data_IF_577683621454
#
_entry.id   IF_577683621454
#
_cell.length_a   1.000
_cell.length_b   1.000
_cell.length_c   1.000
_cell.angle_alpha   90.00
_cell.angle_beta   90.00
_cell.angle_gamma   90.00
#
_symmetry.space_group_name_H-M   'P 1'
#
loop_
_entity.id
_entity.type
_entity.pdbx_description
1 polymer ?
#
# COMPACT_ATOMS: atom_id res chain seq x y z
N UNK A 1 21.77 -1.43 -5.86
CA UNK A 1 21.43 -2.83 -6.03
C UNK A 1 19.71 -1.53 -5.93
N UNK A 2 18.96 -2.81 -6.05
CA UNK A 2 17.39 -1.89 -6.26
C UNK A 2 17.27 -1.69 -4.73
N UNK A 3 16.16 -0.39 -4.78
CA UNK A 3 15.04 0.10 -3.72
C UNK A 3 14.01 0.24 -3.94
N UNK A 4 13.17 0.25 -2.76
CA UNK A 4 12.00 0.77 -3.07
C UNK A 4 11.80 1.72 -1.61
N UNK A 5 11.26 2.58 -1.76
CA UNK A 5 11.13 3.62 -0.53
C UNK A 5 9.61 4.27 -0.65
N UNK A 6 8.80 3.74 0.61
CA UNK A 6 7.52 5.22 0.92
C UNK A 6 7.52 6.23 1.81
N UNK A 7 7.43 7.20 1.22
CA UNK A 7 8.01 8.56 2.18
C UNK A 7 6.65 9.26 2.70
N UNK A 8 5.97 9.66 3.65
CA UNK A 8 6.40 8.83 4.72
C UNK A 8 6.41 7.83 5.09
N UNK A 9 6.97 6.93 5.72
CA UNK A 9 7.34 5.22 6.25
C UNK A 9 5.93 4.93 7.14
N UNK A 10 5.08 6.18 7.86
CA UNK A 10 4.14 6.39 8.59
C UNK A 10 3.93 7.30 8.92
N UNK A 11 2.25 7.07 8.13
CA UNK A 11 1.20 8.16 8.20
C UNK A 11 -0.56 7.68 8.41
N UNK A 12 -1.17 8.74 7.95
CA UNK A 12 -2.47 8.29 8.43
C UNK A 12 -3.00 7.39 7.16
N UNK A 13 -3.87 7.09 6.77
CA UNK A 13 -4.83 5.78 5.87
C UNK A 13 -5.08 6.94 4.64
N UNK A 14 -5.51 8.29 5.50
CA UNK A 14 -6.17 9.43 4.28
C UNK A 14 -4.95 10.59 3.99
N UNK A 15 -3.98 9.68 3.76
CA UNK A 15 -3.17 10.87 3.47
C UNK A 15 -1.56 10.15 2.36
N UNK A 16 -1.56 10.78 1.67
CA UNK A 16 -0.78 10.37 0.50
C UNK A 16 0.59 10.22 0.88
N UNK A 17 1.39 9.36 0.17
CA UNK A 17 2.51 9.10 -0.13
C UNK A 17 3.10 9.25 -1.16
N UNK A 18 4.34 9.30 -1.04
CA UNK A 18 5.12 8.98 -2.43
C UNK A 18 5.94 7.40 -2.64
N UNK A 19 5.85 6.60 -3.55
CA UNK A 19 6.76 5.68 -3.85
C UNK A 19 7.53 6.26 -4.87
N UNK A 20 8.83 4.90 -4.81
CA UNK A 20 10.27 5.39 -5.47
C UNK A 20 11.04 4.52 -5.43
N UNK A 21 11.05 3.53 -6.80
CA UNK A 21 12.16 2.99 -7.08
C UNK A 21 13.27 3.37 -7.55
N UNK A 22 14.57 2.69 -7.25
CA UNK A 22 15.80 2.70 -7.61
C UNK A 22 16.91 1.85 -7.73
N UNK A 23 17.77 2.04 -8.51
CA UNK A 23 18.34 1.34 -8.84
C UNK A 23 18.16 0.11 -9.74
N UNK A 24 17.25 0.33 -10.95
CA UNK A 24 17.16 -0.54 -11.53
C UNK A 24 17.95 -0.20 -12.92
N UNK A 25 17.77 -1.39 -14.09
CA UNK A 25 18.45 -1.10 -15.46
C UNK A 25 17.73 0.19 -16.19
N UNK A 26 18.57 0.65 -16.80
CA UNK A 26 16.79 2.01 -18.06
C UNK A 26 15.99 1.28 -19.12
N UNK A 27 15.03 2.03 -18.64
CA UNK A 27 14.06 0.92 -19.33
C UNK A 27 13.41 -0.45 -18.55
N UNK A 28 14.46 -1.16 -18.13
CA UNK A 28 13.71 -2.13 -17.62
C UNK A 28 12.06 -1.95 -16.97
N UNK A 29 11.48 -3.84 -17.13
CA UNK A 29 10.17 -3.82 -17.19
C UNK A 29 10.21 -4.08 -15.45
N UNK A 30 9.83 -3.79 -14.86
CA UNK A 30 9.18 -4.14 -13.51
C UNK A 30 8.22 -4.34 -13.06
N UNK A 31 7.25 -5.03 -12.13
CA UNK A 31 6.38 -5.00 -11.69
C UNK A 31 6.26 -4.32 -9.77
N UNK A 32 5.54 -3.32 -9.93
CA UNK A 32 5.73 -3.25 -8.18
C UNK A 32 3.72 -4.22 -7.12
N UNK A 33 3.77 -4.39 -6.88
CA UNK A 33 3.03 -4.92 -5.80
C UNK A 33 2.72 -4.58 -4.78
N UNK A 34 1.84 -3.89 -4.41
CA UNK A 34 1.42 -3.78 -2.67
C UNK A 34 0.60 -4.86 -2.59
N UNK A 35 0.86 -5.28 -0.73
CA UNK A 35 -0.31 -6.26 -0.23
C UNK A 35 -0.14 -5.57 1.27
N UNK A 36 -1.29 -6.33 2.10
CA UNK A 36 -1.83 -6.05 3.95
C UNK A 36 -2.86 -7.07 3.77
N UNK A 37 -2.55 -8.04 4.97
CA UNK A 37 -3.54 -8.81 5.85
C UNK A 37 -4.48 -7.66 6.59
N UNK A 38 -5.71 -8.01 6.53
CA UNK A 38 -6.41 -7.55 7.32
C UNK A 38 -6.76 -7.84 8.44
N UNK A 39 -7.39 -7.67 9.30
CA UNK A 39 -7.67 -8.05 10.82
C UNK A 39 -8.68 -8.90 10.81
N UNK A 40 -8.99 -9.99 9.68
CA UNK A 40 -9.46 -11.36 9.99
C UNK A 40 -8.62 -12.08 8.89
N UNK A 41 -7.25 -11.72 8.38
CA UNK A 41 -6.09 -12.21 7.69
C UNK A 41 -6.38 -12.31 6.53
N UNK A 42 -7.62 -11.79 5.68
CA UNK A 42 -7.88 -11.70 4.35
C UNK A 42 -6.48 -11.01 3.89
N UNK A 43 -6.04 -11.80 3.07
CA UNK A 43 -4.66 -10.79 1.86
C UNK A 43 -5.84 -9.50 1.48
N UNK A 44 -5.07 -8.97 1.08
CA UNK A 44 -5.53 -7.87 -0.20
C UNK A 44 -4.20 -7.05 -1.19
N UNK A 45 -4.58 -7.37 -2.61
CA UNK A 45 -3.27 -6.74 -3.16
C UNK A 45 -3.36 -6.32 -4.56
N UNK A 46 -2.58 -5.75 -4.69
CA UNK A 46 -2.56 -4.30 -5.85
C UNK A 46 -1.16 -4.94 -6.65
N UNK A 47 -1.43 -5.04 -7.57
CA UNK A 47 0.24 -5.07 -8.48
C UNK A 47 -0.14 -4.06 -10.01
N UNK A 48 0.94 -3.02 -10.47
CA UNK A 48 1.03 -2.43 -11.53
C UNK A 48 2.10 -2.80 -12.36
N UNK A 49 2.06 -2.35 -13.58
CA UNK A 49 3.53 -2.73 -14.23
C UNK A 49 4.15 -1.25 -14.83
N UNK A 50 4.90 -1.19 -14.48
CA UNK A 50 6.33 -0.09 -14.44
C UNK A 50 7.58 -0.26 -15.92
N UNK A 51 7.76 0.86 -16.42
CA UNK A 51 8.76 0.74 -17.19
C UNK A 51 10.38 1.82 -16.42
N UNK A 52 11.05 1.37 -15.82
CA UNK A 52 11.81 2.42 -15.78
C UNK A 52 12.54 3.41 -16.56
N UNK A 53 12.82 4.42 -16.17
CA UNK A 53 13.32 5.51 -16.95
C UNK A 53 14.62 5.38 -17.11
N UNK A 54 15.23 6.53 -18.24
CA UNK A 54 16.46 6.62 -18.19
C UNK A 54 17.60 6.76 -17.08
N UNK A 55 17.18 6.68 -15.86
CA UNK A 55 17.86 6.98 -14.69
C UNK A 55 17.62 5.14 -14.09
N UNK A 56 17.39 4.69 -14.46
CA UNK A 56 16.82 3.11 -13.48
C UNK A 56 15.87 3.85 -12.46
N UNK A 57 14.92 4.62 -12.88
CA UNK A 57 13.97 5.32 -11.49
C UNK A 57 12.57 4.82 -11.78
N UNK A 58 11.45 4.19 -11.25
CA UNK A 58 9.83 4.05 -11.21
C UNK A 58 9.35 5.35 -9.49
N UNK A 59 8.80 6.00 -10.56
CA UNK A 59 7.69 6.80 -9.63
C UNK A 59 6.55 7.10 -10.39
N UNK A 60 5.42 6.00 -9.19
CA UNK A 60 4.23 5.85 -9.74
C UNK A 60 3.57 7.57 -9.98
N UNK A 61 3.84 8.49 -9.29
CA UNK A 61 3.56 10.17 -9.62
C UNK A 61 3.82 11.11 -11.22
N UNK A 62 4.83 10.03 -11.71
CA UNK A 62 5.39 10.69 -12.65
C UNK A 62 5.45 9.36 -13.87
N UNK A 63 5.15 8.54 -13.66
CA UNK A 63 5.56 7.56 -14.76
C UNK A 63 4.18 6.96 -14.59
N UNK A 64 3.54 6.26 -16.21
CA UNK A 64 2.24 5.92 -16.25
C UNK A 64 2.42 4.35 -15.87
N UNK A 65 1.49 3.92 -15.24
CA UNK A 65 1.54 2.18 -15.43
C UNK A 65 0.84 1.64 -16.52
N UNK A 66 1.83 0.39 -16.91
CA UNK A 66 1.14 0.29 -18.57
C UNK A 66 0.46 -0.80 -18.30
N UNK A 67 0.03 -1.01 -16.93
CA UNK A 67 -1.37 -2.33 -16.93
C UNK A 67 -1.17 -3.27 -15.48
N UNK A 68 -1.76 -4.22 -15.39
CA UNK A 68 -2.18 -4.65 -14.09
C UNK A 68 -3.53 -4.60 -12.92
N UNK A 69 -3.43 -3.91 -12.23
CA UNK A 69 -4.37 -3.31 -11.49
C UNK A 69 -5.33 -2.41 -11.89
N UNK A 70 -4.29 -1.55 -12.76
CA UNK A 70 -4.48 0.08 -12.89
C UNK A 70 -3.91 0.31 -14.41
N UNK A 71 -4.27 1.22 -15.02
CA UNK A 71 -3.42 1.89 -16.01
C UNK A 71 -2.64 3.68 -15.57
N UNK A 72 -1.96 4.10 -16.26
CA UNK A 72 -2.10 5.51 -16.58
C UNK A 72 -1.41 5.79 -15.00
N UNK A 73 -1.26 7.30 -14.88
CA UNK A 73 -0.48 8.39 -13.95
C UNK A 73 -1.38 8.06 -12.32
N UNK A 74 -1.18 7.17 -11.60
CA UNK A 74 -1.68 7.08 -10.17
C UNK A 74 -0.76 7.34 -9.26
N UNK A 75 -0.44 8.10 -8.48
CA UNK A 75 0.33 8.31 -7.22
C UNK A 75 0.08 7.09 -6.37
N UNK A 76 -1.00 7.01 -5.82
CA UNK A 76 -2.08 6.18 -5.02
C UNK A 76 -1.86 5.33 -5.21
N UNK A 77 -2.10 5.09 -6.80
CA UNK A 77 -2.70 3.42 -7.40
C UNK A 77 -2.83 2.13 -6.57
N UNK A 78 -1.39 2.05 -6.42
CA UNK A 78 -1.01 0.49 -5.55
C UNK A 78 -2.42 0.27 -4.34
N UNK A 79 -2.59 1.48 -3.71
CA UNK A 79 -3.46 1.39 -2.16
C UNK A 79 -4.96 1.62 -2.59
N UNK A 80 -5.31 2.32 -3.59
CA UNK A 80 -6.56 1.99 -4.30
C UNK A 80 -7.10 1.43 -4.44
N UNK A 81 -6.23 0.58 -5.44
CA UNK A 81 -6.89 -0.90 -6.21
C UNK A 81 -6.48 -1.62 -5.31
N UNK A 82 -6.31 -1.68 -4.52
CA UNK A 82 -6.26 -2.94 -3.52
C UNK A 82 -7.46 -3.95 -3.75
N UNK A 83 -7.14 -5.18 -3.75
CA UNK A 83 -8.37 -6.29 -4.10
C UNK A 83 -8.61 -7.66 -2.97
N UNK A 84 -8.95 -8.03 -2.70
CA UNK A 84 -8.85 -9.27 -1.65
C UNK A 84 -8.67 -10.62 -2.49
N UNK A 85 -7.72 -11.68 -2.06
CA UNK A 85 -7.53 -12.69 -2.91
C UNK A 85 -8.18 -13.46 -3.18
N UNK A 86 -9.10 -13.80 -2.07
CA UNK A 86 -10.87 -13.98 -1.74
C UNK A 86 -11.97 -13.53 -2.30
N UNK A 87 -12.72 -13.86 -3.23
CA UNK A 87 -13.69 -13.30 -4.07
C UNK A 87 -14.89 -12.43 -3.21
N UNK A 88 -15.22 -11.38 -3.26
CA UNK A 88 -16.33 -11.00 -2.43
C UNK A 88 -15.89 -10.55 -0.68
N UNK A 89 -15.01 -10.56 -0.62
CA UNK A 89 -14.43 -10.06 1.00
C UNK A 89 -13.92 -8.51 0.54
N UNK A 90 -14.50 -7.89 1.77
CA UNK A 90 -14.07 -6.36 2.38
C UNK A 90 -13.12 -6.17 3.36
N UNK A 91 -12.33 -5.42 2.88
CA UNK A 91 -11.39 -4.63 4.18
C UNK A 91 -12.16 -4.22 5.11
N UNK A 92 -11.24 -5.46 6.56
CA UNK A 92 -12.01 -4.75 7.37
C UNK A 92 -10.55 -4.60 8.73
N UNK A 93 -10.61 -3.09 8.78
CA UNK A 93 -10.16 -2.57 10.29
C UNK A 93 -11.65 -2.17 11.50
N UNK A 94 -10.97 -2.56 12.26
CA UNK A 94 -11.53 -2.26 13.54
C UNK A 94 -11.29 -1.59 14.48
N UNK A 95 -9.80 -2.47 14.74
CA UNK A 95 -8.88 -1.77 15.59
C UNK A 95 -8.18 -0.48 15.23
N UNK A 96 -8.75 1.02 14.98
CA UNK A 96 -8.57 1.69 14.22
C UNK A 96 -7.40 2.80 15.34
N UNK A 97 -7.55 2.58 16.91
CA UNK A 97 -6.30 3.23 17.39
C UNK A 97 -4.99 2.43 18.10
N UNK A 98 -5.47 1.09 17.93
CA UNK A 98 -4.11 0.17 18.86
C UNK A 98 -3.45 -0.38 17.79
N UNK A 99 -3.45 -0.03 16.23
CA UNK A 99 -2.80 -0.41 15.40
C UNK A 99 -2.90 0.14 13.77
N UNK A 100 -2.00 0.56 13.05
CA UNK A 100 -1.90 0.66 12.01
C UNK A 100 -2.31 -0.95 10.46
N UNK A 101 -2.66 -0.51 9.48
CA UNK A 101 -2.22 -1.61 8.37
C UNK A 101 -1.16 -1.26 8.26
N UNK A 102 -0.28 -2.37 7.81
CA UNK A 102 1.24 -2.78 7.44
C UNK A 102 1.19 -3.04 5.69
N UNK A 103 1.46 -1.82 5.02
CA UNK A 103 1.25 -2.45 3.29
C UNK A 103 2.75 -2.79 3.23
N UNK A 104 3.02 -4.02 2.95
CA UNK A 104 4.08 -3.97 2.06
C UNK A 104 3.99 -3.47 0.45
N UNK A 105 5.09 -3.50 -0.24
CA UNK A 105 5.80 -2.62 -1.17
C UNK A 105 6.95 -3.39 -1.61
N UNK A 106 6.40 -4.50 -2.57
CA UNK A 106 7.52 -5.21 -3.76
C UNK A 106 7.70 -4.94 -4.92
N UNK A 107 9.47 -5.17 -5.18
CA UNK A 107 9.71 -5.01 -6.68
C UNK A 107 10.12 -5.89 -7.56
N UNK A 108 9.23 -6.29 -8.40
CA UNK A 108 9.95 -8.09 -8.99
C UNK A 108 10.11 -8.03 -10.10
N UNK A 109 11.13 -8.44 -10.85
CA UNK A 109 11.32 -8.29 -12.23
C UNK A 109 10.40 -8.80 -13.21
N UNK A 110 10.32 -7.95 -14.50
CA UNK A 110 9.69 -8.10 -15.20
C UNK A 110 8.08 -7.77 -15.22
N UNK A 111 7.44 -8.83 -15.85
CA UNK A 111 5.85 -8.89 -15.69
C UNK A 111 5.04 -9.49 -15.11
N UNK A 112 4.97 -9.70 -13.26
CA UNK A 112 4.60 -10.21 -12.83
C UNK A 112 2.84 -10.49 -12.33
N UNK A 113 2.62 -11.98 -13.28
CA UNK A 113 0.91 -11.93 -13.35
C UNK A 113 1.08 -12.74 -11.51
N UNK A 114 1.79 -12.80 -11.28
CA UNK A 114 2.23 -13.24 -9.94
C UNK A 114 1.70 -15.39 -9.69
N UNK A 115 2.20 -16.16 -10.93
CA UNK A 115 1.14 -17.38 -11.00
C UNK A 115 2.74 -18.20 -10.98
N UNK A 116 3.52 -17.73 -10.67
CA UNK A 116 5.02 -18.28 -9.92
C UNK A 116 5.06 -18.21 -8.33
N UNK A 117 4.96 -19.17 -7.19
CA UNK A 117 5.26 -19.39 -5.98
C UNK A 117 6.90 -19.04 -5.82
N UNK A 118 7.51 -19.05 -6.94
CA UNK A 118 8.80 -18.97 -5.86
C UNK A 118 9.94 -17.30 -6.82
N UNK A 119 8.68 -16.79 -7.11
CA UNK A 119 8.95 -15.05 -7.32
C UNK A 119 9.42 -14.43 -6.05
N UNK A 120 10.77 -14.16 -6.21
CA UNK A 120 11.44 -13.25 -5.30
C UNK A 120 11.61 -11.81 -5.48
N UNK A 121 10.93 -10.68 -4.76
CA UNK A 121 11.49 -9.61 -4.63
C UNK A 121 12.59 -9.05 -4.91
N UNK A 122 12.92 -8.07 -5.38
CA UNK A 122 14.58 -7.65 -6.26
C UNK A 122 14.67 -6.64 -4.88
N UNK A 123 13.55 -6.31 -4.34
CA UNK A 123 13.46 -4.95 -3.05
C UNK A 123 11.90 -5.14 -2.60
N UNK A 124 12.00 -4.52 -1.09
CA UNK A 124 10.86 -4.67 -0.64
C UNK A 124 11.10 -3.35 0.28
N UNK A 125 9.86 -3.09 0.71
CA UNK A 125 9.39 -1.95 1.97
C UNK A 125 8.29 -2.43 2.86
N UNK A 126 8.34 -1.89 4.00
CA UNK A 126 6.57 -1.29 4.42
C UNK A 126 6.35 -0.07 5.06
N UNK A 127 5.45 0.18 4.74
CA UNK A 127 4.60 0.93 5.39
C UNK A 127 3.38 1.14 6.25
N UNK A 128 3.28 2.02 7.24
CA UNK A 128 2.44 1.74 8.25
C UNK A 128 1.31 3.12 8.05
N UNK A 129 0.25 2.68 7.63
CA UNK A 129 -1.52 3.74 7.89
C UNK A 129 -1.89 3.17 8.86
N UNK A 130 -2.28 4.39 9.32
CA UNK A 130 -2.79 4.82 10.77
C UNK A 130 -4.01 5.09 10.46
N UNK A 131 -5.23 4.93 11.39
CA UNK A 131 -6.38 5.98 11.44
C UNK A 131 -6.83 6.46 12.71
N UNK A 132 -5.65 6.11 13.23
CA UNK A 132 -5.94 7.66 13.87
C UNK A 132 -4.63 8.97 14.29
N UNK A 133 -4.94 9.73 14.59
CA UNK A 133 -3.52 10.64 14.69
C UNK A 133 -2.73 10.86 16.04
N UNK A 134 -1.86 11.54 15.88
CA UNK A 134 -0.87 11.56 16.87
C UNK A 134 -1.71 12.41 17.88
N UNK A 135 -1.29 12.21 19.03
CA UNK A 135 -2.42 12.95 19.95
C UNK A 135 -3.94 12.66 20.12
N UNK A 136 -4.45 11.97 19.00
CA UNK A 136 -5.92 12.07 19.01
C UNK A 136 -6.50 10.88 20.44
N UNK A 137 -7.53 11.50 21.31
CA UNK A 137 -7.93 10.58 22.30
C UNK A 137 -9.48 9.43 22.06
N UNK A 138 -9.33 8.39 22.22
CA UNK A 138 -10.34 7.80 22.03
C UNK A 138 -11.56 7.69 23.51
N UNK A 139 -12.49 8.19 23.29
CA UNK A 139 -13.21 7.80 24.58
C UNK A 139 -14.10 6.92 24.55
N UNK A 140 -14.35 5.97 24.90
CA UNK A 140 -15.62 4.68 24.43
C UNK A 140 -17.04 5.55 25.62
N UNK A 141 -17.80 5.59 24.62
CA UNK A 141 -19.03 6.39 24.94
C UNK A 141 -20.43 4.88 25.66
N UNK A 142 -20.64 5.21 26.82
CA UNK A 142 -21.55 4.04 27.42
C UNK A 142 -22.72 5.31 28.42
N UNK A 143 -23.49 6.03 27.54
CA UNK A 143 -24.41 7.01 28.51
C UNK A 143 -26.27 6.74 27.96
N UNK A 144 -26.52 5.98 29.27
CA UNK A 144 -27.98 5.73 28.69
C UNK A 144 -27.74 4.36 27.48
N UNK A 145 -29.08 4.69 26.78
CA UNK A 145 -29.11 3.46 25.51
C UNK A 145 -27.79 4.26 24.34
N UNK A 146 -27.42 4.91 24.66
CA UNK A 146 -25.90 5.37 23.51
C UNK A 146 -24.68 4.60 23.74
N UNK A 147 -24.45 4.01 22.56
CA UNK A 147 -23.42 3.12 22.70
C UNK A 147 -22.28 3.62 21.51
N UNK A 148 -20.98 4.23 22.03
CA UNK A 148 -20.22 5.01 20.58
C UNK A 148 -18.41 4.74 20.90
N UNK A 149 -17.77 5.14 20.21
CA UNK A 149 -16.56 6.10 20.69
C UNK A 149 -16.73 7.54 20.16
N UNK A 150 -16.17 8.27 20.89
CA UNK A 150 -16.05 9.84 20.69
C UNK A 150 -14.44 9.77 20.59
N UNK A 151 -14.18 10.75 19.25
CA UNK A 151 -12.47 10.83 19.06
C UNK A 151 -12.40 12.35 19.47
N UNK A 152 -11.61 12.42 20.22
CA UNK A 152 -10.93 14.32 20.65
C UNK A 152 -10.02 14.21 19.80
N UNK A 153 -9.63 15.75 19.57
CA UNK A 153 -8.01 16.10 18.92
C UNK A 153 -7.37 16.78 19.79
N UNK A 154 -5.99 16.39 19.93
CA UNK A 154 -4.93 16.73 20.86
C UNK A 154 -5.11 18.10 21.46
#
# INVERSE_FOLDING_TARGET
MVEVTVTPQSSLADRPVQIRVRGLSPSQLVTLRAWLKDEQGERFQSRAFFRADGAGEVDPALHAALGGSYSGVWPMGLFWFLQPDTLFRRLVKRDVAGSPFRVRLEVLEGLSMGLDPREQPLASCEAERWYVGPGVQRVPIREGRVRGALFLPP
#
